data_IF_516170389859
#
_entry.id   IF_516170389859
#
_cell.length_a   1.000
_cell.length_b   1.000
_cell.length_c   1.000
_cell.angle_alpha   90.00
_cell.angle_beta   90.00
_cell.angle_gamma   90.00
#
_symmetry.space_group_name_H-M   'P 1'
#
loop_
_entity.id
_entity.type
_entity.pdbx_description
1 polymer ?
#
# COMPACT_ATOMS: atom_id res chain seq x y z
N UNK A 1 3.31 -19.24 -14.90
CA UNK A 1 2.66 -18.63 -13.59
C UNK A 1 1.63 -17.87 -13.87
N UNK A 2 0.31 -18.05 -13.37
CA UNK A 2 -0.56 -16.95 -13.81
C UNK A 2 -0.54 -15.93 -13.08
N UNK A 3 -0.65 -15.03 -13.64
CA UNK A 3 -0.45 -13.49 -13.17
C UNK A 3 -1.95 -13.25 -12.27
N UNK A 4 -1.69 -12.47 -11.32
CA UNK A 4 -2.93 -11.82 -10.59
C UNK A 4 -4.12 -10.83 -11.00
N UNK A 5 -5.15 -11.13 -11.56
CA UNK A 5 -5.75 -10.29 -12.10
C UNK A 5 -6.38 -8.88 -11.40
N UNK A 6 -5.81 -8.02 -11.22
CA UNK A 6 -6.20 -6.87 -10.71
C UNK A 6 -7.58 -6.18 -11.47
N UNK A 7 -8.82 -5.66 -11.02
CA UNK A 7 -9.70 -4.85 -12.00
C UNK A 7 -10.13 -3.53 -11.02
N UNK A 8 -9.80 -2.37 -11.63
CA UNK A 8 -10.04 -1.16 -10.72
C UNK A 8 -11.32 -0.47 -11.52
N UNK A 9 -12.33 -0.19 -10.77
CA UNK A 9 -13.41 0.42 -11.53
C UNK A 9 -13.94 1.63 -10.83
N UNK A 10 -14.10 3.12 -11.53
CA UNK A 10 -14.48 4.07 -11.02
C UNK A 10 -14.97 4.98 -12.26
N UNK A 11 -15.88 5.45 -12.00
CA UNK A 11 -16.25 6.72 -13.29
C UNK A 11 -15.22 7.80 -12.92
N UNK A 12 -14.60 8.12 -11.89
CA UNK A 12 -13.75 9.78 -11.69
C UNK A 12 -12.65 8.67 -12.43
N UNK A 13 -12.18 9.45 -13.89
CA UNK A 13 -10.44 9.11 -14.36
C UNK A 13 -9.56 9.74 -13.74
N UNK A 14 -9.82 11.08 -13.16
CA UNK A 14 -8.72 11.69 -12.23
C UNK A 14 -8.22 10.87 -11.06
N UNK A 15 -9.42 9.86 -10.18
CA UNK A 15 -8.84 8.97 -9.27
C UNK A 15 -8.14 7.87 -10.04
N UNK A 16 -8.85 7.38 -10.86
CA UNK A 16 -7.82 6.05 -11.85
C UNK A 16 -6.40 6.42 -11.99
N UNK A 17 -6.45 7.37 -12.79
CA UNK A 17 -5.04 7.49 -13.36
C UNK A 17 -4.05 7.41 -12.15
N UNK A 18 -4.05 8.30 -11.24
CA UNK A 18 -2.90 8.41 -10.01
C UNK A 18 -2.92 6.62 -9.50
N UNK A 19 -4.16 6.13 -9.48
CA UNK A 19 -4.21 4.40 -8.91
C UNK A 19 -3.36 3.74 -10.05
N UNK A 20 -3.67 3.55 -11.22
CA UNK A 20 -3.42 3.11 -11.78
C UNK A 20 -1.77 2.89 -12.26
N UNK A 21 -1.18 4.30 -11.99
CA UNK A 21 0.33 4.62 -12.25
C UNK A 21 1.00 4.16 -11.29
N UNK A 22 0.55 3.84 -10.13
CA UNK A 22 0.78 3.38 -8.35
C UNK A 22 1.18 1.45 -8.88
N UNK A 23 -0.34 1.27 -9.17
CA UNK A 23 -0.17 -0.28 -9.56
C UNK A 23 0.94 -0.88 -10.50
N UNK A 24 1.28 -0.09 -11.87
CA UNK A 24 2.44 -0.12 -13.06
C UNK A 24 3.37 0.32 -12.19
N UNK A 25 3.75 1.22 -11.44
CA UNK A 25 4.75 1.52 -11.25
C UNK A 25 5.56 -0.01 -10.25
N UNK A 26 4.45 -0.28 -9.49
CA UNK A 26 5.04 -1.15 -8.13
C UNK A 26 4.80 -2.81 -8.62
N UNK A 27 4.15 -3.05 -10.02
CA UNK A 27 4.29 -4.13 -10.08
C UNK A 27 4.73 -4.82 -11.53
N UNK A 28 4.27 -3.14 -12.56
CA UNK A 28 4.74 -3.86 -13.64
C UNK A 28 4.49 -4.61 -14.34
N UNK A 29 4.67 -5.90 -14.91
CA UNK A 29 4.94 -6.89 -15.36
C UNK A 29 4.14 -8.31 -14.75
N UNK A 30 4.09 -7.66 -13.17
CA UNK A 30 3.46 -9.22 -12.59
C UNK A 30 2.29 -9.10 -12.09
N UNK A 31 1.05 -8.44 -12.83
CA UNK A 31 0.10 -8.33 -12.68
C UNK A 31 -0.74 -8.27 -13.96
N UNK A 32 -2.00 -8.52 -14.38
CA UNK A 32 -3.03 -8.19 -15.41
C UNK A 32 -3.89 -7.15 -14.70
N UNK A 33 -3.52 -5.80 -14.99
CA UNK A 33 -4.35 -4.88 -14.72
C UNK A 33 -5.31 -4.43 -15.54
N UNK A 34 -6.51 -4.58 -15.17
CA UNK A 34 -7.68 -3.89 -15.96
C UNK A 34 -8.28 -2.85 -15.61
N UNK A 35 -8.56 -1.71 -16.16
CA UNK A 35 -9.32 -0.51 -15.75
C UNK A 35 -10.02 -0.18 -16.11
N UNK A 36 -11.79 0.61 -15.49
CA UNK A 36 -12.81 0.44 -16.34
C UNK A 36 -13.30 1.64 -15.76
N UNK A 37 -13.85 2.64 -16.68
CA UNK A 37 -14.34 3.76 -16.51
C UNK A 37 -15.52 4.28 -16.77
N UNK A 38 -15.82 3.28 -17.65
CA UNK A 38 -17.11 3.43 -18.33
C UNK A 38 -18.16 2.19 -17.59
N UNK A 39 -19.20 2.70 -17.03
CA UNK A 39 -20.44 2.54 -16.14
C UNK A 39 -20.83 0.92 -17.07
N UNK A 40 -21.60 1.32 -18.88
CA UNK A 40 -21.72 0.36 -19.31
C UNK A 40 -21.40 -1.01 -19.60
N UNK A 41 -19.57 -0.38 -19.49
CA UNK A 41 -18.84 -1.71 -19.79
C UNK A 41 -18.72 -3.00 -18.97
N UNK A 42 -18.94 -1.80 -17.29
CA UNK A 42 -18.51 -2.56 -15.95
C UNK A 42 -19.94 -3.57 -16.04
N UNK A 43 -21.15 -2.99 -16.47
CA UNK A 43 -22.06 -3.73 -16.23
C UNK A 43 -22.17 -5.20 -17.05
N UNK A 44 -21.97 -4.62 -18.76
CA UNK A 44 -21.58 -5.82 -19.77
C UNK A 44 -20.48 -6.81 -19.14
N UNK A 45 -19.30 -6.67 -18.99
CA UNK A 45 -18.50 -6.97 -18.10
C UNK A 45 -19.26 -8.36 -17.13
N UNK A 46 -19.94 -7.89 -16.48
CA UNK A 46 -20.03 -8.29 -14.61
C UNK A 46 -21.04 -8.82 -14.72
N UNK A 47 -22.26 -9.00 -16.02
CA UNK A 47 -23.41 -9.59 -16.52
C UNK A 47 -23.29 -11.25 -17.04
N UNK A 48 -21.57 -11.32 -16.78
CA UNK A 48 -20.92 -13.19 -16.93
C UNK A 48 -20.30 -13.26 -15.94
N UNK A 49 -20.04 -14.23 -15.42
CA UNK A 49 -19.19 -14.54 -14.08
C UNK A 49 -17.84 -14.79 -14.16
N UNK A 50 -17.19 -13.64 -13.70
CA UNK A 50 -16.11 -13.43 -13.90
C UNK A 50 -15.18 -13.85 -12.65
N UNK A 51 -13.61 -14.19 -12.89
CA UNK A 51 -13.17 -14.55 -11.87
C UNK A 51 -11.73 -13.54 -11.86
N UNK A 52 -11.30 -12.73 -11.11
CA UNK A 52 -10.27 -11.36 -10.35
C UNK A 52 -9.94 -11.96 -8.74
N UNK A 53 -8.44 -11.67 -8.87
CA UNK A 53 -7.79 -11.81 -7.44
C UNK A 53 -8.25 -10.53 -6.90
N UNK A 54 -8.37 -9.62 -7.35
CA UNK A 54 -8.39 -8.23 -6.62
C UNK A 54 -9.58 -7.53 -8.13
N UNK A 55 -10.61 -7.00 -6.84
CA UNK A 55 -11.24 -6.37 -7.34
C UNK A 55 -11.42 -4.83 -6.23
N UNK A 56 -10.99 -3.62 -7.37
CA UNK A 56 -11.35 -2.02 -6.11
C UNK A 56 -12.47 -1.30 -7.39
N UNK A 57 -13.75 -1.19 -6.03
CA UNK A 57 -14.87 -0.41 -6.80
C UNK A 57 -14.56 0.53 -6.41
N UNK A 58 -15.56 1.84 -7.05
CA UNK A 58 -16.48 2.73 -6.50
C UNK A 58 -17.90 2.39 -5.83
N UNK A 59 -17.98 3.42 -4.70
CA UNK A 59 -19.65 2.92 -4.42
C UNK A 59 -20.58 2.99 -5.23
N UNK A 60 -20.64 3.65 -6.22
CA UNK A 60 -21.33 4.32 -7.32
C UNK A 60 -21.60 3.20 -8.09
N UNK A 61 -20.56 2.02 -8.38
CA UNK A 61 -20.51 1.21 -9.33
C UNK A 61 -20.54 -0.47 -8.71
N UNK A 62 -20.87 -0.35 -7.00
CA UNK A 62 -20.86 -1.41 -6.52
C UNK A 62 -22.42 -1.96 -6.25
N UNK A 63 -22.69 -2.85 -6.31
CA UNK A 63 -23.49 -3.69 -6.38
C UNK A 63 -23.37 -5.17 -5.34
N UNK A 64 -24.36 -5.86 -4.79
CA UNK A 64 -23.70 -6.95 -3.58
C UNK A 64 -24.05 -8.15 -4.88
N UNK A 65 -24.33 -8.07 -6.01
CA UNK A 65 -24.03 -9.48 -7.10
C UNK A 65 -22.61 -9.89 -7.36
N UNK A 66 -21.95 -8.81 -7.34
CA UNK A 66 -20.61 -8.59 -7.11
C UNK A 66 -19.97 -9.99 -6.45
N UNK A 67 -20.51 -10.05 -5.19
CA UNK A 67 -20.07 -11.54 -4.36
C UNK A 67 -20.52 -12.43 -4.93
N UNK A 68 -21.14 -12.52 -6.03
CA UNK A 68 -21.39 -14.00 -6.81
C UNK A 68 -20.23 -14.62 -7.62
N UNK A 69 -19.12 -13.21 -7.74
CA UNK A 69 -18.31 -13.64 -8.89
C UNK A 69 -17.02 -14.57 -8.08
N UNK A 70 -16.20 -15.01 -8.80
CA UNK A 70 -15.25 -15.88 -8.20
C UNK A 70 -14.52 -14.77 -8.09
N UNK A 71 -13.85 -13.85 -7.03
CA UNK A 71 -13.34 -12.90 -6.43
C UNK A 71 -12.72 -12.59 -5.48
N UNK A 72 -11.26 -12.81 -5.05
CA UNK A 72 -10.91 -13.30 -3.59
C UNK A 72 -10.78 -11.87 -2.62
N UNK A 73 -10.95 -10.83 -3.22
CA UNK A 73 -10.72 -9.66 -2.45
C UNK A 73 -11.66 -8.23 -3.07
N UNK A 74 -12.32 -7.95 -2.60
CA UNK A 74 -13.74 -6.59 -3.21
C UNK A 74 -12.81 -5.34 -2.41
N UNK A 75 -12.50 -5.03 -2.72
CA UNK A 75 -12.55 -3.20 -2.33
C UNK A 75 -13.15 -2.07 -2.73
N UNK A 76 -14.14 -1.71 -1.48
CA UNK A 76 -14.99 -0.70 -2.10
C UNK A 76 -14.70 0.53 -1.27
N UNK A 77 -14.67 1.48 -2.56
CA UNK A 77 -14.05 2.74 -2.05
C UNK A 77 -15.45 3.82 -1.98
N UNK A 78 -15.46 4.40 -0.57
CA UNK A 78 -16.35 5.18 0.28
C UNK A 78 -16.01 6.32 0.23
N UNK A 79 -17.33 7.40 -0.37
CA UNK A 79 -17.00 9.15 0.13
C UNK A 79 -17.30 9.18 1.23
N UNK A 80 -17.65 8.61 2.34
CA UNK A 80 -17.91 8.70 3.81
C UNK A 80 -17.14 7.73 4.63
N UNK A 81 -17.07 8.40 5.71
CA UNK A 81 -16.26 7.73 6.64
C UNK A 81 -17.26 7.11 7.80
N UNK A 82 -17.43 5.36 7.35
CA UNK A 82 -18.20 5.12 8.55
C UNK A 82 -17.44 4.00 9.56
N UNK A 83 -17.62 4.72 10.14
CA UNK A 83 -17.12 4.37 11.92
C UNK A 83 -18.33 3.14 12.16
N UNK A 84 -17.51 1.43 11.85
CA UNK A 84 -18.54 0.35 12.63
C UNK A 84 -19.86 -0.54 12.09
N UNK A 85 -19.36 -0.54 10.51
CA UNK A 85 -20.10 -1.29 9.76
C UNK A 85 -19.40 -2.87 9.41
N UNK A 86 -20.73 -3.46 9.77
CA UNK A 86 -20.38 -4.93 9.89
C UNK A 86 -19.93 -5.59 9.00
N UNK A 87 -18.38 -6.14 9.29
CA UNK A 87 -17.60 -6.72 7.95
C UNK A 87 -18.76 -7.53 7.19
N UNK A 88 -18.62 -7.22 5.91
CA UNK A 88 -19.33 -8.23 5.19
C UNK A 88 -17.94 -9.35 4.70
N UNK A 89 -18.71 -10.54 4.94
CA UNK A 89 -17.00 -11.15 4.35
C UNK A 89 -16.55 -11.06 2.32
N UNK A 90 -14.98 -10.86 2.49
CA UNK A 90 -14.43 -10.61 1.52
C UNK A 90 -14.76 -9.34 0.79
N UNK A 91 -15.43 -8.12 1.70
CA UNK A 91 -15.74 -6.80 0.81
C UNK A 91 -14.95 -5.65 2.28
N UNK A 92 -13.43 -5.29 1.66
CA UNK A 92 -12.46 -4.37 1.98
C UNK A 92 -13.32 -2.83 2.03
N UNK A 93 -13.66 -2.27 2.64
CA UNK A 93 -14.31 -0.64 2.63
C UNK A 93 -12.80 0.33 2.87
N UNK A 94 -12.75 1.35 1.92
CA UNK A 94 -11.59 2.06 1.96
C UNK A 94 -12.23 3.11 1.50
N UNK A 95 -11.68 4.33 2.59
CA UNK A 95 -12.15 5.53 2.08
C UNK A 95 -11.42 6.42 0.76
N UNK A 96 -12.48 6.93 0.25
CA UNK A 96 -11.74 7.06 -1.19
C UNK A 96 -10.80 8.45 -1.13
N UNK A 97 -10.92 9.49 -0.07
CA UNK A 97 -10.44 10.42 -0.41
C UNK A 97 -8.84 10.40 0.82
N UNK A 98 -8.17 9.59 1.00
CA UNK A 98 -7.43 8.92 1.60
C UNK A 98 -6.18 9.18 0.55
N UNK A 99 -4.94 9.00 0.75
CA UNK A 99 -4.25 9.44 -0.27
C UNK A 99 -3.56 7.99 -0.76
N UNK A 100 -3.47 7.91 -2.10
CA UNK A 100 -3.06 7.07 -2.79
C UNK A 100 -2.37 5.98 -2.52
N UNK A 101 -1.37 6.30 -1.78
CA UNK A 101 -0.15 5.31 -1.16
C UNK A 101 -0.84 4.98 -0.67
N UNK A 102 -1.81 5.27 0.22
CA UNK A 102 -2.33 4.74 1.02
C UNK A 102 -3.39 4.02 1.09
N UNK A 103 -3.93 4.16 -0.19
CA UNK A 103 -4.97 3.38 -0.61
C UNK A 103 -4.34 1.57 -1.10
N UNK A 104 -3.30 2.38 -1.56
CA UNK A 104 -2.48 1.57 -2.24
C UNK A 104 -1.66 0.33 -1.05
N UNK A 105 -1.34 0.43 -0.06
CA UNK A 105 -0.77 0.21 0.91
C UNK A 105 -1.98 -0.74 1.54
N UNK A 106 -3.14 -0.14 1.65
CA UNK A 106 -4.10 -0.92 2.39
C UNK A 106 -4.40 -1.97 1.09
N UNK A 107 -4.81 -2.14 0.06
CA UNK A 107 -5.28 -3.05 -1.68
C UNK A 107 -4.16 -3.89 -1.19
N UNK A 108 -2.48 -3.87 -0.87
CA UNK A 108 -1.62 -4.91 -1.32
C UNK A 108 -1.30 -5.73 -0.18
N UNK A 109 -1.56 -4.61 0.93
CA UNK A 109 -1.27 -5.51 2.54
C UNK A 109 -2.20 -6.47 2.67
N UNK A 110 -4.10 -6.88 2.57
CA UNK A 110 -4.49 -6.98 2.57
C UNK A 110 -4.71 -8.26 1.71
N UNK A 111 -4.36 -7.96 0.82
CA UNK A 111 -4.19 -8.93 -1.15
C UNK A 111 -3.11 -9.60 -0.70
N UNK A 112 -1.52 -9.96 0.13
CA UNK A 112 -0.73 -10.07 -0.29
C UNK A 112 -0.05 -11.82 -0.24
N UNK A 113 -1.77 -12.18 -0.10
CA UNK A 113 -1.61 -13.92 -0.74
C UNK A 113 -1.82 -14.37 -1.80
N UNK A 114 -2.94 -13.25 -2.89
CA UNK A 114 -3.44 -13.20 -3.89
C UNK A 114 -2.42 -12.37 -4.96
N UNK A 115 -1.50 -11.42 -5.02
CA UNK A 115 -0.53 -10.75 -5.33
C UNK A 115 0.46 -11.66 -4.30
N UNK A 116 1.04 -12.52 -5.35
CA UNK A 116 2.07 -13.70 -5.72
C UNK A 116 2.97 -12.37 -6.04
N UNK A 117 3.36 -11.19 -5.13
CA UNK A 117 4.58 -10.00 -5.14
C UNK A 117 5.66 -11.11 -4.82
N UNK A 118 6.27 -11.50 -6.15
CA UNK A 118 7.94 -11.64 -5.16
C UNK A 118 8.42 -10.12 -5.19
N UNK A 119 8.06 -9.30 -4.38
CA UNK A 119 8.98 -9.40 -3.77
C UNK A 119 9.81 -10.14 -3.59
N UNK A 120 11.08 -10.07 -3.76
CA UNK A 120 12.30 -10.38 -2.89
C UNK A 120 11.97 -9.69 -2.07
N UNK A 121 11.59 -11.12 -1.14
CA UNK A 121 11.41 -10.71 0.12
C UNK A 121 12.67 -10.29 0.87
N UNK A 122 13.24 -9.14 1.16
CA UNK A 122 14.67 -8.91 1.19
C UNK A 122 13.97 -8.88 2.70
N UNK A 123 14.45 -10.10 3.24
CA UNK A 123 14.01 -10.50 4.70
C UNK A 123 14.81 -9.17 5.51
N UNK A 124 13.65 -8.44 6.75
CA UNK A 124 14.03 -7.30 7.10
C UNK A 124 15.67 -7.48 8.02
N UNK A 125 16.28 -6.50 7.55
CA UNK A 125 17.82 -6.65 7.72
C UNK A 125 17.71 -5.71 9.08
N UNK A 126 18.04 -6.58 9.97
CA UNK A 126 18.35 -5.56 11.51
C UNK A 126 20.24 -4.60 11.49
N UNK A 127 20.37 -3.99 10.98
CA UNK A 127 21.75 -3.34 10.97
C UNK A 127 22.61 -2.79 12.79
N UNK A 128 23.08 -2.83 13.52
CA UNK A 128 23.13 -2.71 14.69
C UNK A 128 24.77 -2.12 14.70
N UNK A 129 24.60 -0.80 14.91
CA UNK A 129 25.73 -0.19 14.58
C UNK A 129 26.12 0.63 16.53
N UNK A 130 27.38 -0.37 16.97
CA UNK A 130 27.76 -0.01 18.19
C UNK A 130 28.82 0.25 18.30
N UNK A 131 29.83 0.95 19.19
CA UNK A 131 31.05 1.26 19.90
C UNK A 131 30.76 1.32 21.54
N UNK A 132 31.65 0.82 22.17
CA UNK A 132 31.93 1.14 23.44
C UNK A 132 32.19 2.62 24.30
N UNK A 133 32.97 3.20 23.28
CA UNK A 133 33.20 4.69 23.64
C UNK A 133 32.55 5.68 22.58
N UNK A 134 32.32 6.84 23.59
CA UNK A 134 31.81 8.05 23.26
C UNK A 134 32.66 8.61 22.03
N UNK A 135 31.74 9.53 21.49
CA UNK A 135 32.58 10.05 20.07
C UNK A 135 33.11 9.88 18.84
N UNK A 136 32.63 8.25 18.80
CA UNK A 136 33.58 7.63 17.82
C UNK A 136 32.94 7.95 16.27
N UNK A 137 31.86 8.23 16.26
CA UNK A 137 31.25 8.83 14.61
C UNK A 137 29.62 7.89 14.60
N UNK A 138 29.75 7.04 15.62
CA UNK A 138 28.42 5.66 15.48
C UNK A 138 27.24 7.09 14.87
N UNK A 139 26.91 7.95 15.52
CA UNK A 139 25.71 8.83 14.81
C UNK A 139 25.88 8.69 13.34
N UNK A 140 26.96 9.28 13.10
CA UNK A 140 27.02 9.31 11.20
C UNK A 140 27.52 8.18 10.50
N UNK A 141 28.07 7.38 10.83
CA UNK A 141 27.83 5.93 10.01
C UNK A 141 26.44 5.40 10.20
N UNK A 142 25.66 5.23 11.45
CA UNK A 142 24.44 5.08 11.35
C UNK A 142 23.37 5.34 10.03
N UNK A 143 23.71 7.09 10.38
CA UNK A 143 22.92 7.68 9.20
C UNK A 143 23.39 7.82 7.86
N UNK A 144 24.89 7.32 7.59
CA UNK A 144 24.99 7.30 6.46
C UNK A 144 24.50 6.14 5.73
N UNK A 145 25.09 4.41 6.44
CA UNK A 145 24.04 3.18 6.43
C UNK A 145 22.75 3.49 6.16
N UNK A 146 21.82 4.14 7.19
CA UNK A 146 20.67 4.28 6.73
C UNK A 146 20.24 5.25 5.59
N UNK A 147 20.86 6.44 5.21
CA UNK A 147 20.70 6.68 3.96
C UNK A 147 21.16 6.20 3.05
N UNK A 148 22.20 5.26 2.40
CA UNK A 148 22.59 4.21 1.36
C UNK A 148 21.56 3.30 1.21
N UNK A 149 20.89 2.56 2.30
CA UNK A 149 19.89 1.82 2.36
C UNK A 149 18.91 2.21 1.45
N UNK A 150 18.49 3.72 2.03
CA UNK A 150 17.14 3.81 0.84
C UNK A 150 17.36 3.78 -0.66
N UNK A 151 18.50 3.45 -0.99
CA UNK A 151 18.49 3.22 -2.66
C UNK A 151 17.91 1.83 -2.57
N UNK A 152 18.07 1.10 -2.03
CA UNK A 152 18.02 -0.34 -2.34
C UNK A 152 16.87 -1.19 -1.21
N UNK A 153 15.76 -0.48 -0.85
CA UNK A 153 15.41 -0.60 0.20
C UNK A 153 14.12 -0.04 0.34
N UNK A 154 13.03 -0.15 0.27
CA UNK A 154 11.67 0.46 0.18
C UNK A 154 11.28 1.24 1.37
N UNK A 155 11.58 0.80 2.43
CA UNK A 155 11.40 1.40 3.93
C UNK A 155 12.80 1.40 4.66
N UNK A 156 13.34 2.39 5.01
CA UNK A 156 13.89 1.76 6.41
C UNK A 156 13.92 2.59 7.60
N UNK A 157 14.18 2.45 8.40
CA UNK A 157 13.68 2.95 9.83
C UNK A 157 14.86 2.90 10.71
N UNK A 158 15.19 4.04 10.79
CA UNK A 158 16.30 4.78 11.70
C UNK A 158 16.06 4.77 13.43
N UNK A 159 16.48 3.71 13.74
CA UNK A 159 16.24 4.19 15.73
C UNK A 159 17.10 4.60 16.46
N UNK A 160 17.24 5.56 17.38
CA UNK A 160 18.52 6.11 18.13
C UNK A 160 18.02 5.45 19.58
N UNK A 161 18.65 4.47 19.97
CA UNK A 161 18.93 4.12 21.19
C UNK A 161 19.69 4.55 22.23
N UNK A 162 20.52 5.54 21.60
CA UNK A 162 21.42 6.21 22.81
C UNK A 162 20.65 7.45 23.61
N UNK A 163 21.12 7.42 24.91
CA UNK A 163 20.72 7.85 25.90
C UNK A 163 20.14 9.55 25.84
N UNK A 164 21.00 10.24 25.08
CA UNK A 164 21.68 11.48 24.79
C UNK A 164 21.00 11.59 23.39
N UNK A 165 19.39 11.79 22.98
CA UNK A 165 19.21 12.05 21.64
C UNK A 165 19.66 13.98 21.00
N UNK A 166 20.66 13.49 20.15
CA UNK A 166 21.64 15.53 20.14
C UNK A 166 21.30 14.85 18.68
N UNK A 167 20.89 13.93 17.64
CA UNK A 167 20.90 14.16 16.21
C UNK A 167 20.06 14.60 15.69
N UNK A 168 18.58 15.05 16.38
CA UNK A 168 17.55 16.28 15.92
C UNK A 168 17.66 17.27 15.39
N UNK A 169 19.15 17.59 15.85
CA UNK A 169 19.62 19.08 15.31
C UNK A 169 20.34 18.75 14.11
N UNK A 170 20.38 17.44 13.64
CA UNK A 170 21.03 17.17 12.63
C UNK A 170 19.80 17.08 11.22
N UNK A 171 18.53 17.19 11.63
CA UNK A 171 17.74 16.69 10.61
C UNK A 171 16.94 18.41 9.87
N UNK A 172 16.81 18.09 9.16
CA UNK A 172 16.54 19.35 8.14
C UNK A 172 14.72 19.73 8.44
N UNK A 173 13.83 18.88 8.95
CA UNK A 173 12.76 18.49 9.06
C UNK A 173 12.44 18.22 10.58
N UNK A 174 12.55 18.26 11.72
CA UNK A 174 12.23 18.41 12.93
C UNK A 174 11.07 17.83 13.07
N UNK A 175 9.85 18.25 12.54
CA UNK A 175 8.25 17.87 12.57
C UNK A 175 8.30 16.58 12.33
N UNK A 176 9.21 15.79 11.86
CA UNK A 176 9.08 14.42 11.19
C UNK A 176 9.20 13.22 11.93
N UNK A 177 9.14 13.63 13.46
CA UNK A 177 9.01 12.45 14.53
C UNK A 177 8.00 12.66 15.59
N UNK A 178 7.88 11.18 15.33
CA UNK A 178 6.74 10.40 16.47
C UNK A 178 7.33 10.40 17.71
N UNK A 179 7.02 11.68 18.68
CA UNK A 179 6.81 11.17 20.05
C UNK A 179 6.57 10.48 20.69
N UNK A 180 7.04 8.96 21.10
CA UNK A 180 6.40 8.41 21.81
C UNK A 180 6.67 8.99 23.17
N UNK A 181 5.69 9.51 23.90
CA UNK A 181 5.61 9.85 25.12
C UNK A 181 5.43 8.79 26.28
N UNK A 182 6.06 8.20 26.88
CA UNK A 182 5.71 7.62 28.70
C UNK A 182 6.14 9.04 29.21
#
# INVERSE_FOLDING_TARGET
MSRARVIVADTDINYIIPLQLKFAEEFFDAIDLEIISDRSYFEELFASPQKADILVVSEELYDTSLQRHNISNIFLMTEQYEEGQTAELNVNRIFKYTSIKEIFSEITGKSAGALKVQTESQEPRIVLVYSACGGTGKTTVAMGISASLTKNYKRVLYINAARLQVFQHMLENPSAFLHSHR
#
